data_IF_782865119328
#
_entry.id   IF_782865119328
#
_cell.length_a   1.000
_cell.length_b   1.000
_cell.length_c   1.000
_cell.angle_alpha   90.00
_cell.angle_beta   90.00
_cell.angle_gamma   90.00
#
_symmetry.space_group_name_H-M   'P 1'
#
loop_
_entity.id
_entity.type
_entity.pdbx_description
1 polymer ?
#
# COMPACT_ATOMS: atom_id res chain seq x y z
N UNK A 1 5.88 7.96 3.57
CA UNK A 1 6.62 9.45 2.98
C UNK A 1 8.21 8.76 2.91
N UNK A 2 8.97 7.93 3.71
CA UNK A 2 10.11 7.73 2.89
C UNK A 2 10.14 6.37 1.46
N UNK A 3 9.18 5.29 1.41
CA UNK A 3 8.99 5.20 0.22
C UNK A 3 9.10 5.65 -1.11
N UNK A 4 7.89 7.27 -0.74
CA UNK A 4 7.92 7.76 -1.73
C UNK A 4 9.66 9.20 -2.10
N UNK A 5 10.20 9.31 -1.23
CA UNK A 5 11.15 10.01 -0.78
C UNK A 5 12.65 8.78 -1.88
N UNK A 6 12.53 7.57 -1.64
CA UNK A 6 13.17 6.58 -2.42
C UNK A 6 12.44 6.51 -4.03
N UNK A 7 11.21 6.44 -4.15
CA UNK A 7 10.80 5.75 -5.50
C UNK A 7 10.67 7.25 -6.31
N UNK A 8 10.99 8.54 -5.78
CA UNK A 8 10.84 9.77 -6.75
C UNK A 8 9.71 9.82 -7.67
N UNK A 9 8.84 9.85 -7.44
CA UNK A 9 7.66 10.03 -8.13
C UNK A 9 7.48 11.24 -8.91
N UNK A 10 6.70 11.13 -10.29
CA UNK A 10 6.83 12.10 -10.88
C UNK A 10 5.67 12.76 -11.44
N UNK A 11 5.16 14.03 -11.02
CA UNK A 11 3.53 14.32 -11.89
C UNK A 11 3.12 13.95 -13.03
N UNK A 12 2.19 12.62 -12.56
CA UNK A 12 1.24 11.96 -14.29
C UNK A 12 2.09 10.51 -13.87
N UNK A 13 3.03 10.24 -13.00
CA UNK A 13 3.02 8.66 -12.52
C UNK A 13 1.77 8.02 -12.42
N UNK A 14 1.82 7.07 -12.75
CA UNK A 14 0.62 5.41 -12.18
C UNK A 14 1.39 4.65 -11.04
N UNK A 15 0.63 5.15 -10.06
CA UNK A 15 1.15 4.46 -8.68
C UNK A 15 0.32 3.35 -8.19
N UNK A 16 0.72 2.03 -8.30
CA UNK A 16 -0.34 0.79 -7.51
C UNK A 16 0.18 0.72 -5.78
N UNK A 17 -0.60 0.71 -5.20
CA UNK A 17 -0.43 0.60 -3.80
C UNK A 17 -1.34 -0.68 -3.07
N UNK A 18 -0.82 -2.09 -2.81
CA UNK A 18 -0.54 -3.02 -2.52
C UNK A 18 -1.41 -2.96 -1.02
N UNK A 19 -2.53 -3.00 -0.46
CA UNK A 19 -2.56 -3.15 0.71
C UNK A 19 -3.38 -1.51 1.29
N UNK A 20 -4.42 -1.85 1.61
CA UNK A 20 -5.07 -0.53 2.18
C UNK A 20 -5.28 -0.14 3.48
N UNK A 21 -4.27 -1.12 4.56
CA UNK A 21 -4.12 -1.08 5.65
C UNK A 21 -3.65 0.82 6.23
N UNK A 22 -3.79 0.74 7.29
CA UNK A 22 -2.81 2.10 7.84
C UNK A 22 -1.92 2.67 6.87
N UNK A 23 -0.88 1.69 6.97
CA UNK A 23 0.14 2.40 6.05
C UNK A 23 -0.14 2.85 4.24
N UNK A 24 -0.99 1.91 4.29
CA UNK A 24 -2.03 2.03 2.56
C UNK A 24 -2.50 3.37 2.28
N UNK A 25 -3.22 3.55 3.55
CA UNK A 25 -4.65 4.80 3.36
C UNK A 25 -3.47 6.02 3.39
N UNK A 26 -2.17 6.00 4.15
CA UNK A 26 -1.10 7.43 4.02
C UNK A 26 -0.65 7.57 2.65
N UNK A 27 -0.06 5.78 2.35
CA UNK A 27 0.42 6.09 1.08
C UNK A 27 -0.59 7.00 -0.20
N UNK A 28 -2.07 6.36 0.08
CA UNK A 28 -2.75 6.89 -0.96
C UNK A 28 -2.98 8.30 -1.39
N UNK A 29 -3.05 9.09 -0.02
CA UNK A 29 -3.01 10.41 -0.36
C UNK A 29 -1.69 10.95 -0.81
N UNK A 30 -0.86 10.23 0.04
CA UNK A 30 0.86 11.33 -0.42
C UNK A 30 0.61 10.79 -2.01
N UNK A 31 0.58 9.66 -2.69
CA UNK A 31 0.62 9.72 -3.92
C UNK A 31 -0.28 10.45 -4.41
N UNK A 32 -1.63 11.02 -3.79
CA UNK A 32 -2.39 11.66 -4.69
C UNK A 32 -2.28 13.00 -4.76
N UNK A 33 -1.73 13.77 -3.09
CA UNK A 33 -0.86 14.77 -3.15
C UNK A 33 -0.10 15.14 -4.14
N UNK A 34 0.75 14.04 -4.40
CA UNK A 34 2.32 14.30 -5.64
C UNK A 34 1.73 14.30 -6.74
N UNK A 35 0.52 13.94 -7.15
CA UNK A 35 0.31 14.48 -8.46
C UNK A 35 0.28 13.40 -9.46
N UNK A 36 -0.13 12.21 -8.75
CA UNK A 36 -0.12 10.68 -9.56
C UNK A 36 -1.64 10.76 -10.50
N UNK A 37 -0.99 10.55 -11.90
CA UNK A 37 -1.94 10.96 -13.12
C UNK A 37 -3.42 9.28 -12.01
N UNK A 38 -3.09 7.82 -11.76
CA UNK A 38 -3.41 7.60 -11.19
C UNK A 38 -2.90 7.00 -10.18
N UNK A 39 -3.53 6.76 -8.84
CA UNK A 39 -3.36 5.69 -7.83
C UNK A 39 -4.69 4.86 -7.24
N UNK A 40 -3.91 3.59 -7.47
CA UNK A 40 -4.53 2.65 -7.78
C UNK A 40 -4.32 1.70 -6.39
N UNK A 41 -5.06 1.21 -5.70
CA UNK A 41 -4.91 0.44 -4.51
C UNK A 41 -5.74 -0.72 -4.38
N UNK A 42 -5.39 -1.72 -4.20
CA UNK A 42 -5.50 -3.38 -4.37
C UNK A 42 -5.81 -3.76 -2.71
N UNK A 43 -6.70 -4.30 -2.16
CA UNK A 43 -6.74 -4.81 -0.46
C UNK A 43 -8.78 -5.84 -0.97
N UNK A 44 -9.28 -6.97 -0.10
CA UNK A 44 -9.69 -6.83 0.18
C UNK A 44 -10.91 -6.69 1.42
N UNK A 45 -10.81 -5.78 1.92
CA UNK A 45 -11.48 -5.26 2.42
C UNK A 45 -12.08 -3.94 2.49
N UNK A 46 -13.47 -3.72 2.01
CA UNK A 46 -14.50 -2.96 0.92
C UNK A 46 -14.22 -1.51 1.99
N UNK A 47 -14.33 -1.66 3.20
CA UNK A 47 -14.43 0.01 4.44
C UNK A 47 -13.34 0.57 4.08
N UNK A 48 -11.83 -0.66 3.89
CA UNK A 48 -10.86 -0.13 3.40
C UNK A 48 -10.60 0.79 2.06
N UNK A 49 -10.55 0.03 1.10
CA UNK A 49 -11.16 0.44 -0.42
C UNK A 49 -12.31 1.63 -0.33
N UNK A 50 -13.16 1.92 0.29
CA UNK A 50 -13.81 2.79 0.01
C UNK A 50 -13.50 4.29 0.93
N UNK A 51 -12.28 3.88 2.29
CA UNK A 51 -11.53 4.96 2.33
C UNK A 51 -10.21 4.94 1.70
N UNK A 52 -9.70 4.41 0.85
CA UNK A 52 -8.78 4.78 -0.34
C UNK A 52 -9.43 5.57 -1.19
N UNK A 53 -10.51 5.85 -1.66
CA UNK A 53 -11.08 6.75 -2.37
C UNK A 53 -11.31 8.15 -2.05
N UNK A 54 -11.33 8.23 -0.65
CA UNK A 54 -11.94 8.90 -0.10
C UNK A 54 -10.59 10.03 0.59
N UNK A 55 -9.44 9.34 0.39
CA UNK A 55 -7.89 9.59 0.74
C UNK A 55 -7.31 9.41 -0.66
N UNK A 56 -8.33 9.56 -2.25
CA UNK A 56 -7.86 10.25 -3.01
C UNK A 56 -7.25 8.74 -4.21
N UNK A 57 -7.63 7.72 -3.79
CA UNK A 57 -7.41 6.44 -4.78
C UNK A 57 -8.30 7.27 -6.06
N UNK A 58 -7.73 6.90 -7.51
CA UNK A 58 -8.51 7.11 -9.04
C UNK A 58 -9.56 5.71 -8.99
N UNK A 59 -9.09 4.58 -8.54
CA UNK A 59 -9.09 3.31 -8.47
C UNK A 59 -9.01 2.27 -7.53
N UNK A 60 -9.80 1.34 -7.60
CA UNK A 60 -9.61 0.42 -6.51
C UNK A 60 -9.93 -1.03 -7.57
N UNK A 61 -9.24 -2.01 -6.46
CA UNK A 61 -9.16 -3.80 -6.82
C UNK A 61 -9.80 -4.08 -5.85
N UNK A 62 -10.67 -5.09 -5.80
CA UNK A 62 -10.97 -5.71 -4.79
C UNK A 62 -10.59 -7.10 -5.12
N UNK A 63 -9.82 -7.68 -4.44
CA UNK A 63 -9.20 -9.25 -4.38
C UNK A 63 -10.66 -10.70 -4.66
N UNK A 64 -11.42 -9.91 -3.88
CA UNK A 64 -12.79 -10.52 -4.31
C UNK A 64 -13.22 -10.45 -5.44
N UNK A 65 -13.14 -10.01 -6.12
CA UNK A 65 -13.40 -9.61 -7.57
C UNK A 65 -12.48 -9.83 -8.89
N UNK A 66 -11.44 -9.78 -8.30
CA UNK A 66 -10.50 -10.13 -9.11
C UNK A 66 -9.37 -11.22 -8.25
N UNK A 67 -10.22 -12.48 -7.93
CA UNK A 67 -9.02 -13.34 -7.38
C UNK A 67 -8.01 -14.09 -7.74
N UNK A 68 -7.65 -14.00 -8.78
CA UNK A 68 -6.03 -14.42 -9.16
C UNK A 68 -5.43 -13.43 -9.61
N UNK A 69 -3.91 -13.66 -9.21
CA UNK A 69 -2.90 -12.70 -9.74
C UNK A 69 -2.63 -11.91 -11.23
N UNK A 70 -2.91 -12.92 -11.81
CA UNK A 70 -3.13 -12.72 -13.47
C UNK A 70 -4.63 -11.42 -13.56
N UNK A 71 -5.62 -11.79 -13.02
CA UNK A 71 -6.87 -10.61 -13.09
C UNK A 71 -6.66 -9.30 -12.76
N UNK A 72 -6.16 -9.20 -11.31
CA UNK A 72 -5.36 -8.14 -11.08
C UNK A 72 -4.00 -7.20 -11.85
N UNK A 73 -3.55 -7.99 -12.07
CA UNK A 73 -2.23 -7.05 -13.22
C UNK A 73 -3.14 -7.19 -14.51
N UNK A 74 -3.54 -7.77 -14.81
CA UNK A 74 -4.46 -7.40 -16.03
C UNK A 74 -5.40 -6.28 -16.11
N UNK A 75 -6.13 -6.01 -14.66
CA UNK A 75 -6.94 -4.94 -14.22
C UNK A 75 -5.95 -3.65 -14.33
N UNK A 76 -4.82 -3.72 -13.95
CA UNK A 76 -3.59 -2.92 -13.71
C UNK A 76 -3.78 -2.27 -14.87
N UNK A 77 -3.35 -2.55 -15.95
CA UNK A 77 -2.59 -2.90 -17.51
C UNK A 77 -3.81 -2.41 -18.13
N UNK A 78 -4.92 -2.55 -17.78
CA UNK A 78 -5.96 -1.93 -17.96
C UNK A 78 -6.24 -0.37 -17.87
N UNK A 79 -6.46 -0.25 -16.74
CA UNK A 79 -5.94 1.04 -15.87
C UNK A 79 -4.62 2.01 -16.65
N UNK A 80 -3.66 1.50 -16.80
CA UNK A 80 -2.87 2.29 -17.38
C UNK A 80 -2.83 2.14 -18.85
N UNK A 81 -3.24 1.82 -19.59
CA UNK A 81 -3.30 1.74 -21.07
C UNK A 81 -2.37 0.38 -21.43
N UNK A 82 -2.06 -0.23 -21.01
CA UNK A 82 -1.35 -1.58 -21.18
C UNK A 82 0.45 -1.23 -20.91
N UNK A 83 0.41 0.02 -20.43
CA UNK A 83 1.76 0.02 -20.27
C UNK A 83 2.35 -0.34 -18.58
N UNK A 84 1.01 -0.42 -17.58
CA UNK A 84 1.62 -0.92 -15.91
C UNK A 84 2.38 0.17 -15.61
N UNK A 85 2.23 0.10 -14.00
CA UNK A 85 2.75 1.03 -13.20
C UNK A 85 4.09 2.16 -13.31
N UNK A 86 4.05 3.41 -12.57
CA UNK A 86 5.75 3.59 -12.50
C UNK A 86 6.06 3.02 -11.22
N UNK A 87 5.42 2.96 -10.24
CA UNK A 87 5.64 2.85 -8.89
C UNK A 87 4.60 1.86 -8.46
N UNK A 88 5.33 0.60 -7.91
CA UNK A 88 3.90 -0.68 -7.15
C UNK A 88 4.87 -0.33 -5.74
N UNK A 89 3.98 -0.46 -4.65
CA UNK A 89 4.24 -0.15 -3.06
C UNK A 89 3.62 -1.19 -2.39
N UNK A 90 4.20 -2.21 -2.13
CA UNK A 90 3.61 -3.58 -1.16
C UNK A 90 4.11 -2.79 0.27
N UNK A 91 2.59 -2.95 0.62
CA UNK A 91 2.25 -2.78 1.96
C UNK A 91 1.41 -3.57 3.48
N UNK A 92 0.95 -4.88 2.50
CA UNK A 92 0.36 -6.15 2.79
C UNK A 92 1.40 -7.19 3.59
N UNK A 93 2.64 -7.48 2.82
CA UNK A 93 3.26 -8.63 3.97
C UNK A 93 2.86 -9.87 3.63
N UNK A 94 2.59 -10.50 2.45
CA UNK A 94 2.33 -11.62 1.81
C UNK A 94 3.53 -11.91 0.55
N UNK A 95 4.29 -12.68 0.96
CA UNK A 95 5.07 -13.72 -0.09
C UNK A 95 4.04 -13.20 -1.82
N UNK A 96 3.00 -14.08 -2.00
CA UNK A 96 2.52 -13.48 -3.00
C UNK A 96 2.20 -12.12 -3.85
N UNK A 97 2.08 -11.33 -3.00
CA UNK A 97 1.74 -9.96 -3.36
C UNK A 97 3.10 -9.39 -3.86
N UNK A 98 4.31 -9.79 -3.86
CA UNK A 98 5.80 -9.28 -4.43
C UNK A 98 5.79 -10.08 -5.94
N UNK A 99 5.44 -11.00 -6.17
CA UNK A 99 5.52 -11.54 -7.51
C UNK A 99 4.43 -10.93 -8.14
N UNK A 100 3.15 -10.77 -7.65
CA UNK A 100 2.30 -10.04 -8.56
C UNK A 100 2.80 -8.15 -8.61
N UNK A 101 2.95 -7.78 -7.77
CA UNK A 101 3.24 -6.33 -7.76
C UNK A 101 4.61 -6.39 -9.03
N UNK A 102 5.87 -6.68 -8.85
CA UNK A 102 6.18 -6.75 -9.89
C UNK A 102 6.04 -7.09 -11.05
N UNK A 103 5.21 -7.62 -11.34
CA UNK A 103 4.35 -8.24 -12.51
C UNK A 103 3.75 -7.16 -13.43
N UNK A 104 3.13 -5.72 -12.32
CA UNK A 104 2.34 -4.57 -12.34
C UNK A 104 3.06 -3.64 -12.66
N UNK A 105 4.70 -3.35 -12.68
CA UNK A 105 5.78 -2.47 -13.02
C UNK A 105 5.82 -2.82 -14.30
N UNK A 106 6.24 -1.59 -14.93
CA UNK A 106 5.91 -1.18 -16.16
C UNK A 106 7.83 -0.98 -16.56
N UNK A 107 8.23 -1.03 -17.38
CA UNK A 107 9.59 -1.51 -18.00
C UNK A 107 10.14 0.11 -17.67
N UNK A 108 11.25 -0.49 -16.93
CA UNK A 108 12.11 0.66 -15.74
C UNK A 108 11.14 1.34 -14.50
N UNK A 109 9.52 0.22 -14.17
CA UNK A 109 9.26 1.16 -12.97
C UNK A 109 10.21 0.81 -12.00
N UNK A 110 9.41 1.03 -10.47
CA UNK A 110 9.75 0.79 -9.16
C UNK A 110 9.14 0.29 -7.97
N UNK A 111 9.25 -0.92 -7.92
CA UNK A 111 9.06 -1.78 -6.72
C UNK A 111 9.70 -1.32 -5.45
N UNK A 112 8.92 -1.14 -4.73
CA UNK A 112 8.66 -0.55 -3.11
C UNK A 112 8.39 -2.25 -2.24
N UNK A 113 9.28 -2.67 -1.70
CA UNK A 113 8.76 -4.16 -0.64
C UNK A 113 9.13 -3.05 0.81
N UNK A 114 8.03 -3.47 1.43
CA UNK A 114 7.37 -2.27 2.82
C UNK A 114 6.91 -3.53 3.70
N UNK A 115 6.29 -4.24 3.39
CA UNK A 115 4.93 -5.01 4.22
C UNK A 115 5.87 -6.61 4.75
N UNK A 116 6.49 -6.85 4.25
CA UNK A 116 7.50 -8.13 4.83
C UNK A 116 8.43 -8.17 6.31
N UNK A 117 8.64 -7.59 7.33
CA UNK A 117 8.65 -7.53 8.45
C UNK A 117 9.20 -8.88 9.07
N UNK A 118 8.34 -9.62 9.02
CA UNK A 118 8.62 -11.44 9.24
C UNK A 118 9.94 -11.91 8.82
N UNK A 119 10.71 -12.36 9.86
CA UNK A 119 12.00 -13.04 9.26
C UNK A 119 10.90 -14.31 8.63
N UNK A 120 12.25 -15.04 7.68
CA UNK A 120 12.13 -16.10 6.89
C UNK A 120 10.77 -16.04 6.04
N UNK A 121 10.32 -15.38 5.79
CA UNK A 121 9.45 -14.97 4.40
C UNK A 121 10.51 -15.32 3.06
N UNK A 122 9.84 -16.52 1.96
CA UNK A 122 10.85 -16.62 1.00
C UNK A 122 9.31 -16.22 -0.38
N UNK A 123 9.92 -15.62 -0.93
CA UNK A 123 9.37 -15.35 -2.29
C UNK A 123 10.68 -16.06 -3.65
N UNK A 124 8.92 -16.52 -4.67
CA UNK A 124 9.66 -16.39 -6.00
C UNK A 124 9.67 -15.64 -6.74
N UNK A 125 10.90 -15.22 -7.25
CA UNK A 125 10.99 -13.94 -8.29
C UNK A 125 11.23 -14.49 -9.91
N UNK A 126 10.95 -13.80 -10.69
CA UNK A 126 11.26 -14.67 -12.04
C UNK A 126 12.69 -13.16 -12.21
N UNK A 127 13.99 -13.64 -12.08
CA UNK A 127 15.08 -12.65 -11.92
C UNK A 127 14.95 -11.97 -13.08
N UNK A 128 14.72 -13.08 -14.08
CA UNK A 128 14.58 -12.62 -15.64
C UNK A 128 14.11 -11.31 -16.17
N UNK A 129 12.96 -11.43 -15.53
CA UNK A 129 12.09 -10.00 -16.00
C UNK A 129 12.78 -8.56 -15.39
N UNK A 130 12.96 -9.00 -13.84
CA UNK A 130 13.72 -8.17 -13.31
C UNK A 130 14.92 -6.99 -14.26
N UNK A 131 15.51 -8.19 -14.95
CA UNK A 131 16.75 -7.88 -15.82
C UNK A 131 15.81 -7.07 -17.31
N UNK A 132 15.03 -7.76 -17.48
CA UNK A 132 14.70 -7.62 -19.14
C UNK A 132 14.00 -6.36 -18.88
N UNK A 133 13.01 -6.07 -17.77
CA UNK A 133 12.51 -4.64 -18.06
C UNK A 133 13.35 -3.98 -17.23
N UNK A 134 14.10 -4.03 -16.44
CA UNK A 134 15.17 -2.60 -15.98
C UNK A 134 14.01 -2.34 -14.87
N UNK A 135 13.64 -3.04 -14.19
CA UNK A 135 12.92 -3.04 -12.36
C UNK A 135 13.65 -2.60 -11.44
N UNK A 136 13.42 -1.46 -11.03
CA UNK A 136 14.11 -1.22 -9.80
C UNK A 136 13.00 -1.60 -8.59
N UNK A 137 14.10 -2.32 -7.76
CA UNK A 137 13.33 -2.92 -6.63
C UNK A 137 14.21 -2.92 -5.31
N UNK A 138 13.48 -2.44 -4.09
CA UNK A 138 13.88 -1.69 -3.49
C UNK A 138 13.20 -2.15 -1.87
N UNK A 139 14.13 -2.56 -0.15
CA UNK A 139 13.43 -3.45 0.49
C UNK A 139 13.71 -1.78 0.83
N UNK A 140 12.21 -1.65 2.09
CA UNK A 140 12.17 -0.24 3.68
C UNK A 140 11.98 -0.98 4.33
N UNK A 141 12.67 -0.76 5.51
CA UNK A 141 11.98 -1.06 6.87
C UNK A 141 11.92 0.39 7.75
N UNK A 142 12.97 0.86 7.60
CA UNK A 142 12.87 1.89 8.66
C UNK A 142 13.13 3.34 7.46
N UNK A 143 13.20 4.62 8.00
CA UNK A 143 13.01 5.83 7.80
C UNK A 143 14.35 6.75 8.26
N UNK A 144 14.62 7.86 7.96
CA UNK A 144 15.21 8.58 8.31
C UNK A 144 15.16 9.74 9.01
N UNK A 145 15.46 10.02 10.06
CA UNK A 145 14.48 10.75 11.13
C UNK A 145 14.12 12.20 10.47
N UNK A 146 15.23 12.92 9.30
CA UNK A 146 14.27 13.97 8.51
C UNK A 146 12.94 14.43 8.02
N UNK A 147 13.01 12.74 7.69
CA UNK A 147 11.26 12.62 6.84
C UNK A 147 10.40 13.16 8.21
N UNK A 148 10.19 12.61 9.39
CA UNK A 148 9.03 13.17 10.41
C UNK A 148 8.69 14.59 9.68
N UNK A 149 9.56 15.47 10.41
CA UNK A 149 9.00 16.80 9.84
C UNK A 149 8.08 16.95 8.44
N UNK A 150 8.65 16.15 7.36
CA UNK A 150 8.15 16.46 5.93
C UNK A 150 6.39 15.92 6.55
N UNK A 151 6.87 14.36 7.31
CA UNK A 151 5.49 14.02 7.33
C UNK A 151 4.24 14.92 8.40
N UNK A 152 4.69 15.71 9.15
CA UNK A 152 3.99 16.16 9.93
C UNK A 152 3.25 17.65 9.34
N UNK A 153 4.55 17.92 8.27
CA UNK A 153 3.63 19.14 7.43
C UNK A 153 2.88 18.58 6.68
N UNK A 154 2.89 17.59 6.04
CA UNK A 154 2.12 16.92 5.25
C UNK A 154 0.90 16.48 5.79
N UNK A 155 0.64 16.31 6.99
CA UNK A 155 -0.69 15.88 7.72
C UNK A 155 -1.34 17.27 8.08
N UNK A 156 -0.37 18.09 8.46
CA UNK A 156 -1.09 19.50 8.92
C UNK A 156 -1.68 20.47 7.83
N UNK A 157 -1.05 20.09 6.54
CA UNK A 157 -1.05 20.88 5.06
C UNK A 157 -3.00 19.86 4.52
N UNK A 158 -3.04 18.67 4.55
CA UNK A 158 -3.69 18.40 4.18
C UNK A 158 -4.71 17.60 4.84
N UNK A 159 -4.89 17.85 6.59
CA UNK A 159 -6.14 17.50 7.17
C UNK A 159 -7.57 17.23 7.13
N UNK A 160 -7.73 18.48 6.39
CA UNK A 160 -8.92 19.51 5.69
C UNK A 160 -9.35 18.30 4.27
N UNK A 161 -8.29 18.33 3.78
CA UNK A 161 -8.30 17.13 2.28
C UNK A 161 -8.66 15.61 2.19
N UNK A 162 -7.71 15.33 3.27
CA UNK A 162 -8.01 14.02 3.23
C UNK A 162 -8.43 13.28 4.75
N UNK A 163 -9.37 12.20 4.95
CA UNK A 163 -9.82 11.86 6.11
C UNK A 163 -9.25 10.56 6.55
N UNK A 164 -7.73 11.17 6.88
CA UNK A 164 -6.46 10.27 7.36
C UNK A 164 -6.88 9.47 9.34
N UNK A 165 -8.16 10.47 9.60
CA UNK A 165 -7.94 9.73 10.92
C UNK A 165 -8.92 8.60 10.99
N UNK A 166 -9.79 8.58 10.14
CA UNK A 166 -10.69 7.28 9.78
C UNK A 166 -9.86 6.28 9.68
N UNK A 167 -8.57 6.45 9.31
CA UNK A 167 -7.65 4.98 9.55
C UNK A 167 -7.93 4.33 10.86
N UNK A 168 -8.55 5.14 11.61
CA UNK A 168 -8.49 4.26 13.47
C UNK A 168 -9.58 3.85 13.15
N UNK A 169 -9.96 2.44 13.13
CA UNK A 169 -10.95 2.05 13.25
C UNK A 169 -12.12 1.37 14.34
N UNK A 170 -10.86 0.97 15.26
CA UNK A 170 -11.30 0.63 16.62
C UNK A 170 -10.31 1.18 17.76
N UNK A 171 -11.30 1.62 18.99
CA UNK A 171 -10.20 2.09 20.02
C UNK A 171 -10.62 1.22 21.05
N UNK A 172 -9.93 0.87 21.78
CA UNK A 172 -9.61 0.12 22.89
C UNK A 172 -9.60 0.44 24.28
N UNK A 173 -10.32 0.69 25.63
CA UNK A 173 -9.19 0.73 26.83
C UNK A 173 -8.30 0.20 27.11
N UNK A 174 -7.36 0.65 27.81
CA UNK A 174 -6.12 -0.08 28.20
C UNK A 174 -6.45 -1.65 28.64
N UNK A 175 -7.56 -1.21 29.88
CA UNK A 175 -8.22 -2.44 30.59
C UNK A 175 -8.40 -3.82 29.24
N UNK A 176 -8.41 -3.52 28.24
CA UNK A 176 -9.18 -4.58 27.24
C UNK A 176 -8.13 -4.54 26.42
N UNK A 177 -6.77 -4.96 26.64
CA UNK A 177 -5.48 -4.95 25.85
C UNK A 177 -5.47 -6.40 25.47
N UNK A 178 -6.09 -7.08 25.82
CA UNK A 178 -6.26 -8.47 25.67
C UNK A 178 -6.49 -8.75 24.18
N UNK A 179 -7.94 -8.46 24.33
CA UNK A 179 -9.10 -7.93 23.19
C UNK A 179 -8.95 -7.47 21.98
N UNK A 180 -8.22 -6.11 22.62
CA UNK A 180 -7.52 -5.22 21.34
C UNK A 180 -6.41 -6.18 20.43
N UNK A 181 -5.26 -6.65 21.06
CA UNK A 181 -4.67 -7.79 20.87
C UNK A 181 -5.46 -9.04 19.35
N UNK A 182 -5.91 -9.77 20.31
CA UNK A 182 -7.25 -10.89 19.43
C UNK A 182 -7.76 -10.28 18.18
N UNK A 183 -8.01 -9.03 18.50
CA UNK A 183 -8.82 -8.22 17.22
C UNK A 183 -7.99 -7.62 16.60
N UNK A 184 -6.96 -7.24 16.66
CA UNK A 184 -5.94 -6.54 15.65
C UNK A 184 -5.06 -7.74 15.08
N UNK A 185 -5.40 -8.86 15.06
CA UNK A 185 -4.13 -9.97 14.80
C UNK A 185 -4.77 -10.25 13.78
N UNK A 186 -3.80 -10.10 12.63
CA UNK A 186 -3.97 -10.39 11.17
C UNK A 186 -3.06 -11.70 10.45
N UNK A 187 -2.01 -12.34 11.02
CA UNK A 187 -1.54 -13.31 11.65
C UNK A 187 -2.06 -14.59 11.38
N UNK A 188 -1.84 -14.98 10.18
CA UNK A 188 -2.85 -16.66 10.28
C UNK A 188 -3.88 -16.02 9.78
N UNK A 189 -4.65 -15.27 10.11
CA UNK A 189 -6.10 -15.15 9.66
C UNK A 189 -6.17 -15.15 7.47
N UNK A 190 -6.54 -15.61 7.19
CA UNK A 190 -6.62 -16.17 5.65
C UNK A 190 -7.62 -15.11 4.92
N UNK A 191 -8.31 -14.52 5.98
CA UNK A 191 -9.41 -13.55 5.66
C UNK A 191 -9.17 -11.87 6.58
N UNK A 192 -7.63 -12.12 6.46
CA UNK A 192 -7.13 -10.28 7.45
C UNK A 192 -8.29 -10.55 7.65
N UNK A 193 -7.77 -8.83 8.82
CA UNK A 193 -8.33 -8.30 10.28
C UNK A 193 -9.73 -6.98 9.30
N UNK A 194 -10.50 -7.40 9.82
CA UNK A 194 -11.15 -5.60 9.52
C UNK A 194 -11.04 -4.72 10.31
N UNK A 195 -9.91 -4.77 10.76
CA UNK A 195 -9.29 -3.31 11.64
C UNK A 195 -8.46 -2.73 10.83
N UNK A 196 -8.74 -1.61 10.28
CA UNK A 196 -7.23 -0.95 9.69
C UNK A 196 -6.49 -0.22 10.18
N UNK A 197 -6.93 0.48 11.72
CA UNK A 197 -5.45 0.83 12.81
C UNK A 197 -6.45 0.81 14.46
N UNK A 198 -5.85 -0.42 15.08
CA UNK A 198 -6.68 -0.40 16.52
C UNK A 198 -5.71 0.92 16.93
N UNK A 199 -6.45 1.43 18.40
CA UNK A 199 -5.66 2.54 19.14
C UNK A 199 -5.96 2.16 20.36
N UNK A 200 -5.29 1.98 21.46
CA UNK A 200 -5.51 1.97 22.51
C UNK A 200 -5.23 3.12 23.58
N UNK A 201 -6.86 3.43 24.74
CA UNK A 201 -6.60 4.52 25.09
C UNK A 201 -6.87 4.61 27.07
N UNK A 202 -5.92 5.41 27.96
CA UNK A 202 -6.23 5.47 29.36
C UNK A 202 -7.21 5.01 29.63
#
# INVERSE_FOLDING_TARGET
MEAFHIAKPRFGDNVVIQGAGGLGINATAIASDMGANKVIVIDGQKPRLELAKLCGATDIIDINEYPTVESRVEKVRELTNGIGADIVIELVGFPAAVEEGVQMCRMRGTYLEVGHISPNSMVSLDVQKLVAEQIRFYGIQHYDPWILPNSIDFLIRTKDKYPLTNVISHEFPITDIENAFKTAEWLGNSKGSEVTRAIVTP
#
